data_IF_828068880213
#
_entry.id   IF_828068880213
#
_cell.length_a   1.000
_cell.length_b   1.000
_cell.length_c   1.000
_cell.angle_alpha   90.00
_cell.angle_beta   90.00
_cell.angle_gamma   90.00
#
_symmetry.space_group_name_H-M   'P 1'
#
loop_
_entity.id
_entity.type
_entity.pdbx_description
1 polymer ?
2 polymer ?
3 non-polymer ?
4 non-polymer ?
5 water ?
#
# COMPACT_ATOMS: atom_id res chain seq x y z
N UNK A 3 -17.44 6.70 12.52
CA UNK A 3 -17.28 6.02 13.80
C UNK A 3 -15.83 5.65 14.05
N UNK A 4 -15.19 5.03 13.06
CA UNK A 4 -13.77 4.70 13.12
C UNK A 4 -13.45 3.85 14.35
N UNK A 5 -12.61 2.82 14.18
CA UNK A 5 -12.26 1.98 15.32
C UNK A 5 -11.61 2.77 16.43
N UNK A 6 -11.72 2.29 17.67
CA UNK A 6 -11.04 2.99 18.76
C UNK A 6 -9.52 2.87 18.62
N UNK A 7 -8.81 3.79 19.24
CA UNK A 7 -7.35 3.78 19.19
C UNK A 7 -6.76 2.54 19.83
N UNK A 8 -7.54 1.90 20.69
CA UNK A 8 -7.10 0.67 21.35
C UNK A 8 -6.97 -0.49 20.37
N UNK A 9 -7.60 -0.39 19.20
CA UNK A 9 -7.56 -1.48 18.23
C UNK A 9 -6.33 -1.39 17.35
N UNK A 10 -5.33 -2.23 17.63
CA UNK A 10 -4.05 -2.17 16.96
C UNK A 10 -3.60 -3.57 16.54
N UNK A 11 -4.33 -4.20 15.62
CA UNK A 11 -3.90 -5.52 15.14
C UNK A 11 -2.48 -5.41 14.63
N UNK A 12 -1.60 -6.30 15.05
CA UNK A 12 -0.18 -6.14 14.67
C UNK A 12 0.07 -6.35 13.18
N UNK A 13 -0.75 -7.17 12.54
CA UNK A 13 -0.55 -7.56 11.17
C UNK A 13 -1.75 -7.30 10.30
N UNK A 14 -1.46 -7.13 9.01
CA UNK A 14 -2.44 -7.28 7.95
C UNK A 14 -1.87 -8.28 6.96
N UNK A 15 -2.71 -9.24 6.59
CA UNK A 15 -2.37 -10.27 5.63
C UNK A 15 -2.99 -9.92 4.29
N UNK A 16 -2.18 -10.04 3.24
CA UNK A 16 -2.67 -9.95 1.87
C UNK A 16 -2.55 -11.32 1.23
N UNK A 17 -3.69 -11.97 0.99
CA UNK A 17 -3.70 -13.22 0.28
C UNK A 17 -3.78 -12.86 -1.19
N UNK A 18 -2.68 -13.01 -1.88
CA UNK A 18 -2.67 -12.60 -3.26
C UNK A 18 -2.72 -13.83 -4.12
N UNK A 19 -3.00 -13.62 -5.40
CA UNK A 19 -3.03 -14.74 -6.32
C UNK A 19 -1.68 -15.43 -6.42
N UNK A 20 -0.63 -14.82 -5.89
CA UNK A 20 0.70 -15.43 -5.88
C UNK A 20 1.15 -15.89 -4.49
N UNK A 21 0.31 -15.70 -3.47
CA UNK A 21 0.60 -16.17 -2.12
C UNK A 21 0.35 -15.11 -1.06
N UNK A 22 0.63 -15.45 0.20
CA UNK A 22 0.35 -14.53 1.31
C UNK A 22 1.52 -13.61 1.65
N UNK A 23 1.22 -12.34 1.83
CA UNK A 23 2.18 -11.37 2.30
C UNK A 23 1.74 -11.00 3.73
N UNK A 24 2.65 -11.07 4.68
CA UNK A 24 2.39 -10.69 6.06
C UNK A 24 3.01 -9.32 6.30
N UNK A 25 2.15 -8.32 6.47
CA UNK A 25 2.58 -6.96 6.75
C UNK A 25 2.51 -6.73 8.26
N UNK A 26 3.47 -5.98 8.79
CA UNK A 26 3.41 -5.54 10.17
C UNK A 26 3.36 -4.02 10.18
N UNK A 27 2.52 -3.49 11.06
CA UNK A 27 2.16 -2.08 11.03
C UNK A 27 2.88 -1.25 12.08
N UNK A 28 3.16 0.00 11.73
CA UNK A 28 3.86 0.93 12.60
C UNK A 28 2.86 1.82 13.33
N UNK A 29 2.19 1.26 14.33
CA UNK A 29 1.10 1.95 15.02
C UNK A 29 1.53 3.20 15.78
N UNK A 30 2.74 3.21 16.31
CA UNK A 30 3.19 4.36 17.09
C UNK A 30 3.55 5.54 16.19
N UNK A 31 4.22 5.25 15.08
CA UNK A 31 4.61 6.31 14.16
C UNK A 31 3.45 6.78 13.30
N UNK A 32 2.53 5.89 12.94
CA UNK A 32 1.51 6.23 11.95
C UNK A 32 0.15 5.68 12.38
N UNK A 33 -0.34 6.14 13.53
CA UNK A 33 -1.58 5.56 14.06
C UNK A 33 -2.79 5.75 13.15
N UNK A 34 -2.94 6.92 12.55
CA UNK A 34 -4.13 7.16 11.74
C UNK A 34 -4.08 6.36 10.45
N UNK A 35 -2.88 6.20 9.91
CA UNK A 35 -2.70 5.51 8.65
C UNK A 35 -2.87 4.01 8.87
N UNK A 36 -2.34 3.50 9.97
CA UNK A 36 -2.53 2.09 10.30
C UNK A 36 -4.00 1.78 10.55
N UNK A 37 -4.69 2.62 11.31
CA UNK A 37 -6.08 2.38 11.57
C UNK A 37 -6.87 2.29 10.26
N UNK A 38 -6.60 3.24 9.37
CA UNK A 38 -7.25 3.26 8.06
C UNK A 38 -7.03 1.97 7.29
N UNK A 39 -5.78 1.56 7.16
CA UNK A 39 -5.45 0.41 6.32
C UNK A 39 -6.02 -0.87 6.92
N UNK A 40 -5.84 -1.05 8.23
CA UNK A 40 -6.34 -2.25 8.87
C UNK A 40 -7.86 -2.32 8.84
N UNK A 41 -8.54 -1.19 9.02
CA UNK A 41 -9.99 -1.18 9.01
C UNK A 41 -10.55 -1.41 7.60
N UNK A 42 -9.95 -0.78 6.59
CA UNK A 42 -10.37 -1.07 5.23
C UNK A 42 -10.17 -2.56 4.93
N UNK A 43 -9.04 -3.13 5.34
CA UNK A 43 -8.85 -4.56 5.15
C UNK A 43 -9.96 -5.35 5.85
N UNK A 44 -10.24 -5.02 7.11
CA UNK A 44 -11.24 -5.74 7.90
C UNK A 44 -12.60 -5.70 7.23
N UNK A 45 -12.96 -4.54 6.66
CA UNK A 45 -14.23 -4.38 5.99
C UNK A 45 -14.36 -5.18 4.70
N UNK A 46 -13.24 -5.68 4.17
CA UNK A 46 -13.24 -6.37 2.89
C UNK A 46 -13.05 -5.43 1.71
N UNK A 47 -12.67 -4.19 1.99
CA UNK A 47 -12.56 -3.15 0.98
C UNK A 47 -11.54 -3.50 -0.10
N UNK A 48 -10.48 -4.21 0.29
CA UNK A 48 -9.43 -4.57 -0.65
C UNK A 48 -9.65 -5.93 -1.32
N UNK A 49 -10.71 -6.64 -0.93
CA UNK A 49 -10.90 -7.99 -1.45
C UNK A 49 -11.27 -7.93 -2.93
N UNK A 50 -10.58 -8.74 -3.72
CA UNK A 50 -10.83 -8.81 -5.15
C UNK A 50 -10.27 -7.63 -5.92
N UNK A 51 -9.41 -6.84 -5.31
CA UNK A 51 -8.77 -5.73 -6.01
C UNK A 51 -7.46 -6.22 -6.60
N UNK A 52 -6.74 -5.35 -7.30
CA UNK A 52 -5.50 -5.76 -7.92
C UNK A 52 -4.41 -4.72 -7.72
N UNK A 53 -3.16 -5.12 -7.94
CA UNK A 53 -2.07 -4.18 -8.00
C UNK A 53 -2.07 -3.60 -9.41
N UNK A 54 -2.57 -2.37 -9.54
CA UNK A 54 -2.83 -1.81 -10.87
C UNK A 54 -1.59 -1.21 -11.51
N UNK A 55 -0.52 -1.03 -10.73
CA UNK A 55 0.68 -0.42 -11.24
C UNK A 55 1.87 -1.06 -10.57
N UNK A 56 2.75 -1.65 -11.37
CA UNK A 56 3.95 -2.31 -10.89
C UNK A 56 5.10 -1.82 -11.74
N UNK A 57 6.19 -1.42 -11.10
CA UNK A 57 7.39 -1.00 -11.82
C UNK A 57 8.58 -1.69 -11.17
N UNK A 58 9.26 -2.48 -11.97
CA UNK A 58 10.38 -3.29 -11.54
C UNK A 58 11.43 -2.47 -10.80
N UNK A 59 11.91 -3.04 -9.71
CA UNK A 59 12.91 -2.41 -8.85
C UNK A 59 12.44 -1.08 -8.27
N UNK A 60 11.13 -0.85 -8.26
CA UNK A 60 10.59 0.38 -7.71
C UNK A 60 9.53 0.01 -6.67
N UNK A 61 8.31 -0.29 -7.10
CA UNK A 61 7.25 -0.63 -6.15
C UNK A 61 6.09 -1.33 -6.85
N UNK A 62 5.22 -1.90 -6.02
CA UNK A 62 3.92 -2.40 -6.44
C UNK A 62 2.85 -1.53 -5.76
N UNK A 63 1.84 -1.11 -6.53
CA UNK A 63 0.84 -0.18 -6.08
C UNK A 63 -0.55 -0.77 -6.23
N UNK A 64 -1.36 -0.62 -5.19
CA UNK A 64 -2.72 -1.11 -5.22
C UNK A 64 -3.61 -0.33 -4.28
N UNK A 65 -4.76 -0.92 -3.95
CA UNK A 65 -5.68 -0.33 -3.01
C UNK A 65 -6.83 0.48 -3.60
N UNK A 66 -7.00 0.45 -4.92
CA UNK A 66 -8.09 1.17 -5.56
C UNK A 66 -9.17 0.18 -6.01
N UNK A 67 -10.34 0.15 -5.37
CA UNK A 67 -11.36 -0.82 -5.77
C UNK A 67 -11.85 -0.64 -7.19
N UNK A 68 -11.67 0.53 -7.79
CA UNK A 68 -12.05 0.71 -9.19
C UNK A 68 -10.97 0.16 -10.13
N UNK A 69 -9.77 -0.04 -9.61
CA UNK A 69 -8.65 -0.51 -10.40
C UNK A 69 -8.06 0.52 -11.34
N UNK A 70 -8.57 1.75 -11.33
CA UNK A 70 -8.15 2.76 -12.29
C UNK A 70 -6.88 3.49 -11.88
N UNK A 71 -6.61 3.51 -10.58
CA UNK A 71 -5.55 4.33 -10.04
C UNK A 71 -6.07 5.71 -9.63
N UNK A 72 -7.32 5.99 -9.96
CA UNK A 72 -7.91 7.29 -9.69
C UNK A 72 -8.79 7.28 -8.45
N UNK A 73 -9.10 6.10 -7.92
CA UNK A 73 -10.11 5.97 -6.90
C UNK A 73 -9.61 5.54 -5.54
N UNK A 74 -10.55 5.19 -4.69
CA UNK A 74 -10.26 4.79 -3.33
C UNK A 74 -10.54 5.90 -2.33
N UNK A 75 -10.92 5.50 -1.13
CA UNK A 75 -11.26 6.44 -0.06
C UNK A 75 -10.92 5.86 1.29
N UNK A 76 -10.60 6.76 2.22
CA UNK A 76 -10.25 6.41 3.57
C UNK A 76 -11.46 6.15 4.46
N UNK A 77 -11.21 5.76 5.69
CA UNK A 77 -12.26 5.58 6.68
C UNK A 77 -12.67 6.90 7.33
N UNK A 78 -12.06 8.02 6.95
CA UNK A 78 -12.28 9.28 7.66
C UNK A 78 -13.31 10.18 6.98
N UNK A 79 -13.78 9.82 5.79
CA UNK A 79 -14.78 10.62 5.10
C UNK A 79 -14.18 11.72 4.24
N UNK A 80 -12.86 11.82 4.29
CA UNK A 80 -12.10 12.80 3.53
C UNK A 80 -10.68 12.27 3.45
N UNK A 81 -9.90 12.77 2.50
CA UNK A 81 -8.50 12.38 2.45
C UNK A 81 -7.83 12.91 3.71
N UNK A 82 -6.90 12.13 4.23
CA UNK A 82 -6.35 12.42 5.55
C UNK A 82 -4.86 12.76 5.50
N UNK A 83 -4.37 13.23 6.64
CA UNK A 83 -3.05 13.81 6.72
C UNK A 83 -1.92 12.80 6.64
N UNK A 84 -0.80 13.27 6.11
CA UNK A 84 0.44 12.51 6.19
C UNK A 84 0.85 12.34 7.65
N UNK A 85 1.56 11.25 7.93
CA UNK A 85 2.20 10.98 9.22
C UNK A 85 3.68 10.70 8.91
N UNK A 86 4.42 11.77 8.72
CA UNK A 86 5.80 11.70 8.26
C UNK A 86 6.78 11.75 9.39
N UNK A 87 7.89 11.04 9.23
CA UNK A 87 8.97 11.04 10.20
C UNK A 87 10.28 10.99 9.46
N UNK A 88 11.15 11.97 9.67
CA UNK A 88 12.47 11.90 9.05
C UNK A 88 13.17 10.59 9.38
N UNK A 89 12.94 9.98 10.53
CA UNK A 89 13.67 8.76 10.85
C UNK A 89 13.06 7.49 10.30
N UNK A 90 11.96 7.59 9.55
CA UNK A 90 11.44 6.49 8.74
C UNK A 90 11.65 6.81 7.30
N UNK A 91 12.61 6.14 6.70
CA UNK A 91 13.06 6.42 5.35
C UNK A 91 12.89 5.19 4.46
N UNK A 92 12.91 5.43 3.16
CA UNK A 92 12.71 4.39 2.16
C UNK A 92 14.04 3.71 1.83
N UNK A 93 14.52 2.91 2.76
CA UNK A 93 15.88 2.39 2.73
C UNK A 93 16.02 1.06 2.01
N UNK A 94 14.91 0.42 1.67
CA UNK A 94 14.98 -0.88 1.05
C UNK A 94 13.63 -1.41 0.64
N UNK A 95 13.65 -2.61 0.08
CA UNK A 95 12.44 -3.30 -0.32
C UNK A 95 11.58 -3.66 0.88
N UNK A 96 10.29 -3.82 0.63
CA UNK A 96 9.38 -4.33 1.63
C UNK A 96 8.69 -3.29 2.47
N UNK A 97 8.90 -2.01 2.17
CA UNK A 97 8.31 -0.93 2.96
C UNK A 97 6.91 -0.64 2.44
N UNK A 98 5.98 -0.52 3.39
CA UNK A 98 4.58 -0.24 3.15
C UNK A 98 4.30 1.24 3.35
N UNK A 99 3.74 1.88 2.34
CA UNK A 99 3.55 3.32 2.37
C UNK A 99 2.30 3.72 1.60
N UNK A 100 1.87 4.97 1.80
CA UNK A 100 0.67 5.46 1.14
C UNK A 100 0.97 6.13 -0.18
N UNK A 101 0.23 5.76 -1.22
CA UNK A 101 0.19 6.54 -2.44
C UNK A 101 -0.62 7.80 -2.17
N UNK A 102 -0.41 8.86 -2.93
CA UNK A 102 -1.20 10.06 -2.71
C UNK A 102 -1.25 10.94 -3.97
N UNK A 103 -1.79 12.14 -3.84
CA UNK A 103 -1.79 13.08 -4.94
C UNK A 103 -1.37 14.42 -4.40
N UNK A 104 -0.27 14.46 -3.65
CA UNK A 104 0.15 15.69 -3.01
C UNK A 104 0.05 15.56 -1.50
N UNK A 105 0.41 16.62 -0.78
CA UNK A 105 0.41 16.56 0.67
C UNK A 105 -0.99 16.37 1.26
N UNK A 106 -1.05 15.54 2.29
CA UNK A 106 -2.29 15.30 3.03
C UNK A 106 -3.47 14.90 2.12
N UNK A 107 -3.22 13.96 1.22
CA UNK A 107 -4.25 13.46 0.33
C UNK A 107 -4.37 11.93 0.40
N UNK A 108 -4.17 11.36 1.58
CA UNK A 108 -4.22 9.91 1.75
C UNK A 108 -5.65 9.38 1.67
N UNK A 109 -5.81 8.29 0.92
CA UNK A 109 -7.10 7.66 0.70
C UNK A 109 -7.03 6.20 1.10
N UNK A 110 -7.07 5.32 0.12
CA UNK A 110 -6.94 3.89 0.37
C UNK A 110 -5.76 3.27 -0.36
N UNK A 111 -5.19 3.95 -1.35
CA UNK A 111 -4.14 3.35 -2.16
C UNK A 111 -2.80 3.36 -1.42
N UNK A 112 -2.05 2.29 -1.65
CA UNK A 112 -0.80 2.05 -0.95
C UNK A 112 0.18 1.39 -1.89
N UNK A 113 1.43 1.31 -1.44
CA UNK A 113 2.44 0.62 -2.20
C UNK A 113 3.40 -0.12 -1.29
N UNK A 114 4.04 -1.13 -1.86
CA UNK A 114 5.12 -1.84 -1.20
C UNK A 114 6.36 -1.71 -2.08
N UNK A 115 7.46 -1.26 -1.48
CA UNK A 115 8.66 -1.02 -2.27
C UNK A 115 9.40 -2.31 -2.61
N UNK A 116 10.17 -2.22 -3.70
CA UNK A 116 10.94 -3.34 -4.24
C UNK A 116 12.44 -3.12 -4.13
N UNK A 117 12.84 -1.94 -3.64
CA UNK A 117 14.23 -1.52 -3.57
C UNK A 117 14.23 -0.21 -2.79
N UNK A 118 15.42 0.36 -2.51
CA UNK A 118 15.43 1.69 -1.89
C UNK A 118 14.81 2.74 -2.81
N UNK A 119 14.05 3.68 -2.23
CA UNK A 119 13.37 4.69 -3.02
C UNK A 119 13.42 6.01 -2.27
N UNK A 120 14.63 6.47 -1.95
CA UNK A 120 14.77 7.60 -1.03
C UNK A 120 14.30 8.92 -1.58
N UNK A 121 14.10 9.02 -2.90
CA UNK A 121 13.50 10.23 -3.44
C UNK A 121 12.07 10.43 -2.95
N UNK A 122 11.45 9.39 -2.38
CA UNK A 122 10.10 9.50 -1.84
C UNK A 122 10.10 9.93 -0.38
N UNK A 123 11.28 9.97 0.26
CA UNK A 123 11.35 10.33 1.67
C UNK A 123 10.66 11.66 1.92
N UNK A 124 9.81 11.73 2.92
CA UNK A 124 9.15 12.98 3.27
C UNK A 124 7.95 13.34 2.42
N UNK A 125 7.58 12.47 1.47
CA UNK A 125 6.43 12.72 0.62
C UNK A 125 5.30 11.70 0.75
N UNK A 126 5.60 10.55 1.33
CA UNK A 126 4.65 9.46 1.48
C UNK A 126 4.74 8.92 2.90
N UNK A 127 3.60 8.71 3.55
CA UNK A 127 3.62 8.08 4.86
C UNK A 127 4.09 6.64 4.78
N UNK A 128 5.13 6.33 5.52
CA UNK A 128 5.57 4.96 5.78
C UNK A 128 4.84 4.44 7.01
N UNK A 129 4.16 3.30 6.89
CA UNK A 129 3.37 2.82 8.00
C UNK A 129 3.48 1.34 8.29
N UNK A 130 4.41 0.67 7.63
CA UNK A 130 4.67 -0.72 7.97
C UNK A 130 5.72 -1.31 7.06
N UNK A 131 5.89 -2.63 7.15
CA UNK A 131 6.77 -3.34 6.25
C UNK A 131 6.36 -4.80 6.18
N UNK A 132 6.91 -5.50 5.19
CA UNK A 132 6.73 -6.92 5.06
C UNK A 132 7.55 -7.66 6.11
N UNK A 133 6.90 -8.50 6.90
CA UNK A 133 7.59 -9.35 7.84
C UNK A 133 7.84 -10.72 7.21
N UNK A 134 6.86 -11.25 6.51
CA UNK A 134 7.00 -12.51 5.79
C UNK A 134 6.45 -12.35 4.40
N UNK A 135 7.09 -12.99 3.44
CA UNK A 135 6.64 -12.98 2.07
C UNK A 135 7.42 -12.07 1.15
N UNK A 136 8.59 -11.60 1.55
CA UNK A 136 9.35 -10.69 0.69
C UNK A 136 9.74 -11.40 -0.61
N UNK A 137 9.96 -12.71 -0.56
CA UNK A 137 10.30 -13.48 -1.75
C UNK A 137 9.19 -13.36 -2.77
N UNK A 138 7.95 -13.39 -2.30
CA UNK A 138 6.78 -13.23 -3.15
C UNK A 138 6.74 -11.83 -3.73
N UNK A 139 6.90 -10.84 -2.86
CA UNK A 139 6.92 -9.46 -3.30
C UNK A 139 7.99 -9.27 -4.39
N UNK A 140 9.18 -9.83 -4.18
CA UNK A 140 10.25 -9.73 -5.17
C UNK A 140 9.81 -10.30 -6.52
N UNK A 141 9.13 -11.44 -6.48
CA UNK A 141 8.66 -12.06 -7.71
C UNK A 141 7.54 -11.24 -8.38
N UNK A 142 6.61 -10.72 -7.57
CA UNK A 142 5.52 -9.88 -8.08
C UNK A 142 6.08 -8.65 -8.80
N UNK A 143 7.17 -8.09 -8.28
CA UNK A 143 7.80 -6.94 -8.89
C UNK A 143 8.34 -7.20 -10.29
N UNK A 144 8.53 -8.46 -10.66
CA UNK A 144 9.13 -8.80 -11.96
C UNK A 144 8.09 -9.08 -13.04
N UNK A 145 6.80 -9.09 -12.69
CA UNK A 145 5.78 -9.45 -13.67
C UNK A 145 5.76 -8.51 -14.87
N UNK A 146 5.43 -9.07 -16.03
CA UNK A 146 5.37 -8.27 -17.25
C UNK A 146 4.23 -7.27 -17.17
N UNK A 147 4.52 -6.04 -17.61
CA UNK A 147 3.56 -4.97 -17.59
C UNK A 147 3.44 -4.33 -18.97
N UNK A 148 2.33 -3.66 -19.20
CA UNK A 148 2.12 -2.93 -20.44
C UNK A 148 2.75 -1.54 -20.36
N UNK A 149 2.49 -0.73 -21.38
CA UNK A 149 3.13 0.58 -21.49
C UNK A 149 2.66 1.54 -20.41
N UNK A 150 1.58 1.17 -19.72
CA UNK A 150 1.04 1.99 -18.64
C UNK A 150 1.45 1.43 -17.27
N UNK A 151 2.35 0.46 -17.29
CA UNK A 151 2.84 -0.20 -16.07
C UNK A 151 1.77 -1.02 -15.36
N UNK A 152 0.75 -1.44 -16.11
CA UNK A 152 -0.26 -2.37 -15.62
C UNK A 152 0.15 -3.79 -15.91
N UNK A 153 0.09 -4.65 -14.89
CA UNK A 153 0.44 -6.06 -15.12
C UNK A 153 -0.41 -6.66 -16.23
N UNK A 154 0.21 -7.40 -17.14
CA UNK A 154 -0.52 -7.99 -18.26
C UNK A 154 -1.40 -9.16 -17.82
N UNK A 155 -0.99 -9.86 -16.76
CA UNK A 155 -1.87 -10.79 -16.05
C UNK A 155 -2.16 -10.16 -14.68
N UNK A 156 -3.43 -10.11 -14.28
CA UNK A 156 -3.79 -9.47 -13.02
C UNK A 156 -3.08 -10.10 -11.82
N UNK A 157 -2.56 -9.26 -10.94
CA UNK A 157 -2.08 -9.71 -9.65
C UNK A 157 -3.11 -9.24 -8.64
N UNK A 158 -3.91 -10.17 -8.17
CA UNK A 158 -5.04 -9.84 -7.32
C UNK A 158 -4.72 -9.95 -5.85
N UNK A 159 -5.33 -9.05 -5.07
CA UNK A 159 -5.50 -9.27 -3.65
C UNK A 159 -6.83 -9.98 -3.51
N UNK A 160 -6.77 -11.28 -3.28
CA UNK A 160 -7.98 -12.06 -3.15
C UNK A 160 -8.69 -11.71 -1.86
N UNK A 161 -7.92 -11.65 -0.78
CA UNK A 161 -8.45 -11.26 0.52
C UNK A 161 -7.37 -10.49 1.24
N UNK A 162 -7.80 -9.54 2.06
CA UNK A 162 -6.93 -8.84 2.98
C UNK A 162 -7.67 -8.76 4.30
N UNK A 163 -6.93 -8.87 5.39
CA UNK A 163 -7.56 -8.83 6.71
C UNK A 163 -6.51 -8.59 7.77
N UNK A 164 -6.92 -7.97 8.87
CA UNK A 164 -6.01 -7.82 10.01
C UNK A 164 -5.94 -9.10 10.81
N UNK A 165 -4.92 -9.18 11.66
CA UNK A 165 -4.96 -10.17 12.72
C UNK A 165 -6.29 -10.15 13.47
N UNK A 166 -6.75 -11.33 13.86
CA UNK A 166 -8.00 -11.45 14.60
C UNK A 166 -7.78 -11.35 16.10
N UNK B 1 8.79 8.91 -14.81
CA UNK B 1 9.81 8.62 -13.84
C UNK B 1 9.30 7.70 -12.73
N UNK B 2 9.57 8.04 -11.47
CA UNK B 2 9.31 7.17 -10.32
C UNK B 2 8.51 7.62 -9.29
N UNK B 3 7.24 8.02 -9.55
CA UNK B 3 6.29 8.45 -8.49
C UNK B 3 5.33 7.53 -8.09
N UNK B 4 4.64 7.69 -6.95
CA UNK B 4 3.51 6.78 -6.62
C UNK B 4 2.30 7.59 -6.40
N UNK B 5 1.56 8.16 -7.54
CA UNK B 5 0.35 8.98 -7.45
C UNK B 5 -0.87 8.39 -7.70
N UNK B 6 -1.92 9.14 -7.36
CA UNK B 6 -3.07 8.88 -7.39
C UNK B 6 -4.10 9.58 -8.11
N UNK B 7 -4.08 9.54 -9.45
CA UNK B 7 -4.88 10.47 -10.25
C UNK B 7 -4.10 11.01 -11.44
N UNK B 8 -3.03 11.76 -11.20
CA UNK B 8 -2.07 12.19 -12.22
C UNK B 8 -0.87 11.59 -12.19
N UNK B 9 -0.70 10.49 -12.93
CA UNK B 9 0.56 9.73 -12.88
C UNK B 9 1.60 10.41 -13.75
N UNK B 10 2.80 10.64 -13.20
CA UNK B 10 3.91 11.23 -13.93
C UNK B 10 4.87 10.40 -14.39
N UNK B 11 5.75 10.89 -15.26
CA UNK B 11 6.86 10.07 -15.71
C UNK B 11 7.87 9.84 -14.58
X LIG C 1 10.97 7.68 15.10
X LIG D 1 9.23 -8.24 11.15
X LIG E 1 -6.80 9.04 18.28
#
# INVERSE_FOLDING_TARGET
>A
MAAIPPDSWQPPNVYLETSMGIIVLELYWKHAPKTCKNFAELARRGYYNGTKFHRIIKDFMIQGGDPTGTGRGGASIYGKQFEDELHPDLKFTGAGILAMANAGPDTNGSQFFVTLAPTQWLDGKHTIFGRVCQGIGMVNRVGMVETNSQDRPVDDVKIIKAYPSG
>B
ALLVTXGLVLA
>C hetero
1 CD CD
>D hetero
1 CD CD
>E hetero
1 NA NA
#
